data_IF_410982837408
#
_entry.id   IF_410982837408
#
_cell.length_a   1.000
_cell.length_b   1.000
_cell.length_c   1.000
_cell.angle_alpha   90.00
_cell.angle_beta   90.00
_cell.angle_gamma   90.00
#
_symmetry.space_group_name_H-M   'P 1'
#
loop_
_entity.id
_entity.type
_entity.pdbx_description
1 polymer ?
#
# COMPACT_ATOMS: atom_id res chain seq x y z
N UNK A 1 -27.14 -0.28 51.10
CA UNK A 1 -26.03 0.91 51.36
C UNK A 1 -24.93 0.13 51.99
N UNK A 2 -24.03 -0.01 50.88
CA UNK A 2 -22.19 0.41 51.18
C UNK A 2 -21.40 -1.21 51.04
N UNK A 3 -21.10 -1.50 50.11
CA UNK A 3 -19.36 -2.49 49.81
C UNK A 3 -18.85 -2.91 50.15
N UNK A 4 -17.90 -3.83 50.01
CA UNK A 4 -17.55 -3.81 48.54
C UNK A 4 -16.74 -5.61 48.58
N UNK A 5 -15.85 -6.02 47.37
CA UNK A 5 -15.25 -7.01 47.04
C UNK A 5 -15.37 -8.17 46.11
N UNK A 6 -15.26 -7.82 44.84
CA UNK A 6 -13.67 -8.60 44.50
C UNK A 6 -13.79 -10.06 44.01
N UNK A 7 -13.56 -10.16 42.44
CA UNK A 7 -13.07 -11.45 42.20
C UNK A 7 -13.81 -12.63 41.79
N UNK A 8 -14.69 -12.94 40.55
CA UNK A 8 -14.57 -14.54 39.39
C UNK A 8 -15.69 -14.24 38.67
N UNK A 9 -15.81 -14.71 37.78
CA UNK A 9 -14.39 -15.77 36.73
C UNK A 9 -14.93 -15.53 35.45
N UNK A 10 -14.32 -14.88 34.15
CA UNK A 10 -14.35 -15.37 32.70
C UNK A 10 -16.00 -16.01 31.89
N UNK A 11 -16.59 -15.43 31.87
CA UNK A 11 -17.67 -15.84 31.34
C UNK A 11 -18.43 -14.78 30.54
N UNK A 12 -17.93 -13.89 30.09
CA UNK A 12 -18.42 -12.90 29.24
C UNK A 12 -18.52 -12.98 27.83
N UNK A 13 -17.54 -14.07 27.10
CA UNK A 13 -17.35 -14.80 26.20
C UNK A 13 -18.74 -15.04 25.42
N UNK A 14 -20.19 -15.12 26.03
CA UNK A 14 -20.84 -16.21 25.41
C UNK A 14 -22.38 -14.91 25.31
N UNK A 15 -21.76 -13.72 25.00
CA UNK A 15 -23.14 -12.61 24.84
C UNK A 15 -22.94 -11.72 23.24
N UNK A 16 -21.55 -12.29 22.53
CA UNK A 16 -21.69 -11.94 21.16
C UNK A 16 -21.82 -13.04 20.47
N UNK A 17 -22.78 -14.48 20.85
CA UNK A 17 -23.43 -14.89 20.05
C UNK A 17 -24.93 -14.23 19.19
N UNK A 18 -25.18 -13.38 19.21
CA UNK A 18 -26.63 -12.74 19.07
C UNK A 18 -26.03 -11.73 17.53
N UNK A 19 -25.03 -11.41 17.08
CA UNK A 19 -25.00 -10.61 16.05
C UNK A 19 -23.95 -11.17 14.93
N UNK A 20 -25.03 -12.18 13.98
CA UNK A 20 -24.51 -12.75 12.79
C UNK A 20 -25.70 -13.56 12.44
N UNK A 21 -26.61 -13.29 10.95
CA UNK A 21 -26.33 -13.88 9.87
C UNK A 21 -25.80 -12.82 8.67
N UNK A 22 -25.41 -11.69 8.57
CA UNK A 22 -25.23 -10.97 7.77
C UNK A 22 -23.54 -10.63 7.63
N UNK A 23 -22.57 -10.56 9.00
CA UNK A 23 -21.63 -10.72 8.81
C UNK A 23 -20.49 -12.00 8.64
N UNK A 24 -21.30 -13.25 8.67
CA UNK A 24 -20.89 -14.03 8.30
C UNK A 24 -20.77 -14.59 6.18
N UNK A 25 -21.59 -13.97 5.80
CA UNK A 25 -22.09 -14.07 4.21
C UNK A 25 -21.45 -13.12 3.82
N UNK A 26 -21.15 -11.85 3.88
CA UNK A 26 -20.41 -10.84 3.75
C UNK A 26 -19.38 -11.00 3.36
N UNK A 27 -18.17 -12.11 4.65
CA UNK A 27 -16.68 -11.90 4.87
C UNK A 27 -16.24 -12.72 3.61
N UNK A 28 -17.29 -13.93 3.25
CA UNK A 28 -16.51 -14.99 2.56
C UNK A 28 -16.60 -14.32 0.90
N UNK A 29 -17.76 -13.47 0.14
CA UNK A 29 -18.13 -12.33 -0.90
C UNK A 29 -16.91 -11.43 -0.83
N UNK A 30 -17.17 -11.05 0.03
CA UNK A 30 -15.56 -9.96 0.05
C UNK A 30 -14.56 -10.52 -0.15
N UNK A 31 -13.86 -11.36 0.37
CA UNK A 31 -12.48 -12.33 0.14
C UNK A 31 -12.43 -12.78 -1.19
N UNK A 32 -13.42 -13.23 -1.91
CA UNK A 32 -13.50 -13.80 -3.14
C UNK A 32 -13.31 -12.62 -4.35
N UNK A 33 -13.58 -11.51 -4.32
CA UNK A 33 -13.23 -9.90 -4.55
C UNK A 33 -12.20 -9.46 -4.31
N UNK A 34 -11.53 -10.20 -3.37
CA UNK A 34 -10.07 -9.33 -3.32
C UNK A 34 -9.28 -9.72 -4.58
N UNK A 35 -9.34 -8.96 -5.66
CA UNK A 35 -8.12 -8.57 -6.25
C UNK A 35 -6.83 -8.72 -5.69
N UNK A 36 -6.03 -8.72 -5.12
CA UNK A 36 -4.85 -8.30 -4.22
C UNK A 36 -3.73 -7.85 -5.43
N UNK A 37 -4.73 -7.43 -6.32
CA UNK A 37 -3.96 -6.20 -7.36
C UNK A 37 -3.43 -4.94 -6.30
N UNK A 38 -1.78 -5.44 -5.53
CA UNK A 38 -1.46 -4.22 -4.23
C UNK A 38 -1.16 -2.92 -4.92
N UNK A 39 -1.68 -1.69 -4.67
CA UNK A 39 -1.33 -0.45 -5.52
C UNK A 39 0.33 -0.42 -4.65
N UNK A 40 0.94 0.09 -5.42
CA UNK A 40 2.42 0.54 -5.20
C UNK A 40 2.36 1.75 -4.92
N UNK A 41 3.34 2.07 -3.59
CA UNK A 41 2.86 3.33 -2.84
C UNK A 41 3.62 4.59 -3.82
N UNK A 42 3.66 5.36 -3.41
CA UNK A 42 4.75 6.78 -4.07
C UNK A 42 6.13 6.37 -4.57
N UNK A 43 6.24 6.97 -5.61
CA UNK A 43 7.59 6.68 -5.53
C UNK A 43 8.69 7.69 -4.88
N UNK A 44 9.76 6.90 -4.04
CA UNK A 44 10.80 8.13 -4.25
C UNK A 44 11.41 8.96 -4.53
N UNK A 45 11.65 9.92 -4.14
CA UNK A 45 12.16 11.04 -4.59
C UNK A 45 13.62 10.75 -5.07
N UNK A 46 13.96 11.04 -6.15
CA UNK A 46 15.50 11.00 -6.92
C UNK A 46 15.79 12.24 -7.10
N UNK A 47 17.22 12.49 -6.38
CA UNK A 47 17.79 13.66 -6.73
C UNK A 47 18.09 14.49 -8.21
N UNK A 48 17.89 15.40 -8.61
CA UNK A 48 17.99 16.08 -10.00
C UNK A 48 16.89 15.52 -10.75
N UNK A 49 15.85 14.52 -10.58
CA UNK A 49 14.89 14.02 -11.25
C UNK A 49 13.97 14.69 -11.28
N UNK A 50 12.47 14.35 -11.75
CA UNK A 50 10.96 14.60 -11.58
C UNK A 50 10.17 13.43 -12.71
N UNK A 51 9.24 13.03 -11.77
CA UNK A 51 8.48 11.94 -12.62
C UNK A 51 7.11 12.94 -13.08
N UNK A 52 6.70 12.32 -14.20
CA UNK A 52 5.67 12.87 -15.00
C UNK A 52 4.31 12.84 -14.48
N UNK A 53 4.20 12.35 -13.81
CA UNK A 53 2.66 11.48 -12.91
C UNK A 53 3.15 11.47 -11.90
N UNK A 54 2.69 12.11 -10.73
CA UNK A 54 3.00 12.06 -9.31
C UNK A 54 1.76 11.79 -8.63
N UNK A 55 1.56 10.74 -8.23
CA UNK A 55 0.06 9.89 -7.83
C UNK A 55 0.64 9.59 -6.12
N UNK A 56 -0.68 9.36 -5.22
CA UNK A 56 -0.36 8.46 -4.10
C UNK A 56 -0.19 7.14 -4.17
N UNK A 57 -1.01 6.55 -5.14
CA UNK A 57 -0.93 5.11 -5.29
C UNK A 57 -1.14 4.63 -7.03
N UNK A 58 -0.32 3.88 -7.40
CA UNK A 58 -0.31 3.19 -8.73
C UNK A 58 -0.89 1.77 -8.57
N UNK A 59 -2.13 1.51 -9.76
CA UNK A 59 -2.25 0.70 -10.11
C UNK A 59 -1.46 -0.76 -10.46
N UNK A 60 -1.29 -1.96 -10.58
CA UNK A 60 -0.94 -2.70 -11.22
C UNK A 60 -1.04 -2.59 -12.56
N UNK A 61 1.01 -2.33 -13.37
CA UNK A 61 0.86 -2.29 -14.87
C UNK A 61 0.71 -0.99 -15.11
N UNK A 62 0.67 -0.22 -14.24
CA UNK A 62 0.96 1.49 -14.37
C UNK A 62 2.59 1.74 -14.68
N UNK A 63 2.81 2.83 -15.78
CA UNK A 63 4.03 2.96 -15.88
C UNK A 63 4.75 4.24 -15.77
N UNK A 64 5.62 4.40 -14.80
CA UNK A 64 6.10 6.14 -14.67
C UNK A 64 8.07 6.10 -14.94
N UNK A 65 7.94 6.99 -15.49
CA UNK A 65 9.03 7.44 -16.36
C UNK A 65 9.64 8.52 -15.01
N UNK A 66 10.76 8.60 -14.94
CA UNK A 66 11.39 9.42 -14.35
C UNK A 66 12.69 10.70 -15.71
N UNK A 67 12.21 11.24 -15.19
CA UNK A 67 12.97 12.98 -16.32
C UNK A 67 14.06 13.35 -15.19
N UNK A 68 15.23 13.51 -15.50
CA UNK A 68 16.40 14.05 -15.36
C UNK A 68 15.99 15.85 -15.79
N UNK A 69 16.07 16.82 -14.40
CA UNK A 69 15.68 17.91 -13.86
C UNK A 69 16.78 18.53 -15.81
N UNK A 70 16.33 20.12 -16.34
CA UNK A 70 17.12 20.60 -17.04
C UNK A 70 18.52 20.72 -16.36
N UNK A 71 19.24 21.14 -17.30
CA UNK A 71 21.06 20.78 -16.94
C UNK A 71 21.26 19.12 -16.40
N UNK A 72 20.66 17.97 -16.48
CA UNK A 72 21.24 17.49 -15.66
C UNK A 72 20.93 15.71 -16.76
N UNK A 73 21.75 14.97 -17.09
CA UNK A 73 21.61 13.83 -17.56
C UNK A 73 21.68 12.79 -17.23
N UNK A 74 21.08 11.81 -17.74
CA UNK A 74 20.93 10.41 -17.02
C UNK A 74 22.18 9.79 -17.14
N UNK A 75 22.78 9.03 -16.21
CA UNK A 75 24.00 8.55 -15.99
C UNK A 75 24.11 7.09 -15.96
N UNK A 76 22.82 6.26 -15.18
CA UNK A 76 22.83 5.01 -15.19
C UNK A 76 21.09 4.85 -14.49
N UNK A 77 20.93 3.48 -14.42
CA UNK A 77 19.98 2.63 -13.72
C UNK A 77 18.59 2.90 -14.97
N UNK A 78 17.57 2.39 -14.51
CA UNK A 78 16.52 2.64 -15.20
C UNK A 78 15.25 3.82 -15.46
N UNK A 79 15.17 3.90 -16.16
CA UNK A 79 14.10 5.74 -16.05
C UNK A 79 12.43 5.12 -15.93
N UNK A 80 12.26 3.90 -16.55
CA UNK A 80 10.79 3.74 -16.57
C UNK A 80 10.81 2.43 -15.28
N UNK A 81 9.83 2.85 -14.47
CA UNK A 81 9.13 2.16 -13.64
C UNK A 81 7.84 1.68 -13.79
N UNK A 82 7.50 0.18 -13.56
CA UNK A 82 6.55 -0.67 -14.03
C UNK A 82 5.62 -0.91 -12.07
N UNK A 83 4.59 -0.84 -12.33
CA UNK A 83 4.04 -1.38 -10.81
C UNK A 83 3.73 -2.56 -11.04
N UNK A 84 5.06 -3.78 -10.03
CA UNK A 84 4.51 -4.72 -10.15
C UNK A 84 2.62 -5.13 -9.15
N UNK A 85 2.09 -6.38 -9.88
CA UNK A 85 1.00 -6.88 -9.14
C UNK A 85 1.46 -7.09 -7.49
N UNK A 86 2.96 -7.70 -6.97
CA UNK A 86 2.83 -7.28 -5.96
C UNK A 86 3.39 -5.89 -4.81
N UNK A 87 2.17 -5.24 -5.70
CA UNK A 87 2.44 -3.44 -5.02
C UNK A 87 3.91 -3.03 -4.41
N UNK A 88 5.11 -3.65 -5.54
CA UNK A 88 5.91 -2.94 -5.09
C UNK A 88 7.16 -2.78 -6.35
N UNK A 89 7.50 -1.60 -6.23
CA UNK A 89 8.49 -1.18 -7.34
C UNK A 89 9.68 -1.51 -7.51
N UNK A 90 10.03 -2.19 -8.64
CA UNK A 90 11.42 -2.61 -8.82
C UNK A 90 12.36 -1.89 -8.15
N UNK A 91 14.17 -1.94 -8.32
CA UNK A 91 14.39 -1.39 -7.32
C UNK A 91 15.19 -0.08 -8.19
N UNK A 92 14.86 1.25 -7.51
CA UNK A 92 15.45 2.44 -8.23
C UNK A 92 16.72 2.90 -7.98
N UNK A 93 17.63 2.40 -9.26
CA UNK A 93 18.94 2.71 -9.71
C UNK A 93 19.30 3.74 -10.04
N UNK A 94 18.02 4.96 -10.94
CA UNK A 94 18.58 6.10 -11.82
C UNK A 94 19.32 7.03 -11.13
N UNK A 95 20.04 7.11 -11.70
CA UNK A 95 21.30 8.78 -11.16
C UNK A 95 21.25 9.60 -12.24
N UNK A 96 21.11 10.93 -11.90
CA UNK A 96 21.28 12.20 -12.84
C UNK A 96 22.75 12.62 -12.90
N UNK A 97 23.23 13.47 -13.23
CA UNK A 97 24.20 14.01 -13.05
C UNK A 97 24.68 15.39 -14.02
N UNK A 98 25.38 16.06 -13.41
CA UNK A 98 24.91 17.64 -14.58
C UNK A 98 25.93 17.07 -15.67
N UNK A 99 25.11 18.19 -16.76
CA UNK A 99 25.71 17.87 -18.44
C UNK A 99 27.22 18.88 -18.29
#
# INVERSE_FOLDING_TARGET
SDSPFLIQGWKTWRLWQFYKPLFFCIVPLLLLSGSFLLACPKLPEVPFATIDVDKKEYQPGEEVTYTCRPGYVHHSGMRKYTCNRSGRWFLNTMKCIRK
#
